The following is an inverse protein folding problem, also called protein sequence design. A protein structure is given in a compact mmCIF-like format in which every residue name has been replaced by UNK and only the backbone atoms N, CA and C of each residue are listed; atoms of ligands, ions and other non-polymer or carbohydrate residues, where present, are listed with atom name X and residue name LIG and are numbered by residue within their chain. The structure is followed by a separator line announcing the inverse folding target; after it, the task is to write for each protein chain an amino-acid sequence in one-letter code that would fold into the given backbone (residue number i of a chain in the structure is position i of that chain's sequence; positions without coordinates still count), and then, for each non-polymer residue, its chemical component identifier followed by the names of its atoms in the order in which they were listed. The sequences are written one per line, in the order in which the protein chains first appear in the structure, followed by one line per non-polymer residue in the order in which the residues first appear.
data_IF_045494074062
#
_entry.id   IF_045494074062
#
_cell.length_a   1.000
_cell.length_b   1.000
_cell.length_c   1.000
_cell.angle_alpha   90.00
_cell.angle_beta   90.00
_cell.angle_gamma   90.00
#
_symmetry.space_group_name_H-M   'P 1'
#
loop_
_entity.id
_entity.type
_entity.pdbx_description
1 polymer ?
#
# COMPACT_ATOMS: atom_id res chain seq x y z
N UNK A 1 -30.21 -19.68 12.91
CA UNK A 1 -29.03 -20.19 12.97
C UNK A 1 -28.00 -19.86 12.32
N UNK A 2 -27.88 -20.27 10.90
CA UNK A 2 -26.75 -19.60 10.44
C UNK A 2 -26.62 -18.37 9.99
N UNK A 3 -27.17 -17.24 10.74
CA UNK A 3 -27.06 -16.03 10.10
C UNK A 3 -26.34 -15.52 11.50
N UNK A 4 -26.70 -15.77 12.73
CA UNK A 4 -26.09 -15.32 14.22
C UNK A 4 -25.05 -15.71 14.00
N UNK A 5 -24.37 -16.95 13.26
CA UNK A 5 -22.94 -17.11 13.40
C UNK A 5 -21.86 -16.30 12.80
N UNK A 6 -22.78 -15.61 11.11
CA UNK A 6 -22.14 -14.90 10.30
C UNK A 6 -22.07 -13.67 10.72
N UNK A 7 -23.23 -12.89 11.73
CA UNK A 7 -22.99 -11.74 12.27
C UNK A 7 -22.14 -11.53 13.04
N UNK A 8 -21.88 -12.66 14.02
CA UNK A 8 -20.78 -12.75 15.12
C UNK A 8 -19.33 -12.81 14.58
N UNK A 9 -19.06 -13.35 13.05
CA UNK A 9 -17.88 -13.10 12.68
C UNK A 9 -16.89 -12.03 11.90
N UNK A 10 -18.32 -11.43 11.16
CA UNK A 10 -18.51 -9.97 10.99
C UNK A 10 -18.33 -9.26 12.17
N UNK A 11 -18.47 -8.89 13.22
CA UNK A 11 -18.14 -8.43 14.04
C UNK A 11 -17.22 -8.43 14.77
N UNK A 12 -16.59 -9.79 15.05
CA UNK A 12 -15.50 -9.76 15.39
C UNK A 12 -13.54 -9.26 14.45
N UNK A 13 -14.56 -9.79 12.86
CA UNK A 13 -13.37 -9.19 12.15
C UNK A 13 -13.44 -7.76 11.98
N UNK A 14 -14.41 -7.02 11.99
CA UNK A 14 -14.43 -5.51 11.91
C UNK A 14 -14.13 -5.00 13.07
N UNK A 15 -13.91 -5.62 14.46
CA UNK A 15 -13.16 -5.26 15.39
C UNK A 15 -11.68 -5.21 15.43
N UNK A 16 -11.82 -6.67 14.85
CA UNK A 16 -10.23 -6.81 14.86
C UNK A 16 -9.60 -5.44 13.11
N UNK A 17 -10.03 -5.45 12.84
CA UNK A 17 -9.66 -4.23 11.58
C UNK A 17 -9.74 -3.13 12.25
N UNK A 18 -10.33 -2.96 12.92
CA UNK A 18 -10.34 -1.11 13.43
C UNK A 18 -9.18 -1.43 14.78
N UNK A 19 -9.03 -2.28 15.39
CA UNK A 19 -7.70 -2.19 16.64
C UNK A 19 -6.53 -2.22 15.90
N UNK A 20 -6.61 -3.10 14.64
CA UNK A 20 -4.93 -2.99 13.69
C UNK A 20 -4.52 -1.83 13.17
N UNK A 21 -5.72 -1.22 12.30
CA UNK A 21 -5.66 0.15 11.91
C UNK A 21 -5.24 1.04 13.31
N UNK A 22 -5.66 0.74 14.01
CA UNK A 22 -5.34 2.33 15.05
C UNK A 22 -4.20 1.73 15.48
N UNK A 23 -3.62 0.54 15.92
CA UNK A 23 -2.28 -0.02 15.89
C UNK A 23 -0.99 0.94 15.16
N UNK A 24 -1.89 0.30 13.77
CA UNK A 24 -0.92 1.03 12.24
C UNK A 24 -0.90 2.16 12.67
N UNK A 25 -1.75 2.87 12.64
CA UNK A 25 -2.10 4.49 12.53
C UNK A 25 -1.11 5.39 13.57
N UNK A 26 -1.64 4.39 15.18
CA UNK A 26 -0.41 5.18 16.09
C UNK A 26 0.75 4.71 16.20
N UNK A 27 1.43 3.70 15.32
CA UNK A 27 2.84 3.33 15.46
C UNK A 27 3.25 4.51 14.37
N UNK A 28 2.70 4.93 13.45
CA UNK A 28 3.17 5.66 12.21
C UNK A 28 2.68 7.36 13.03
N UNK A 29 1.98 7.53 13.57
CA UNK A 29 1.87 9.15 14.25
C UNK A 29 3.19 9.04 15.43
N UNK A 30 3.44 7.81 16.00
CA UNK A 30 4.66 8.08 16.93
C UNK A 30 5.93 8.20 16.07
N UNK A 31 6.19 7.59 14.72
CA UNK A 31 7.31 7.73 14.17
C UNK A 31 8.00 9.28 14.06
N UNK A 32 6.57 9.83 13.47
CA UNK A 32 7.02 11.47 12.84
C UNK A 32 7.82 12.12 14.33
N UNK A 33 7.46 12.21 15.76
CA UNK A 33 8.12 13.09 16.51
C UNK A 33 9.38 12.57 16.50
N UNK A 34 9.43 10.98 16.64
CA UNK A 34 10.73 10.22 16.34
C UNK A 34 11.65 10.46 15.46
N UNK A 35 11.55 10.92 14.37
CA UNK A 35 12.26 10.75 13.07
C UNK A 35 12.40 12.91 13.11
N UNK A 36 11.63 13.45 13.71
CA UNK A 36 12.01 14.92 14.10
C UNK A 36 13.13 14.98 14.79
N UNK A 37 13.16 14.19 15.37
CA UNK A 37 14.36 14.19 16.50
C UNK A 37 15.49 13.91 16.45
N UNK A 38 15.59 12.65 15.11
CA UNK A 38 16.83 12.06 15.13
C UNK A 38 17.62 12.68 13.65
N UNK A 39 16.57 13.27 12.88
CA UNK A 39 17.04 13.57 11.50
C UNK A 39 17.21 15.26 11.70
N UNK A 40 17.94 15.77 10.43
CA UNK A 40 17.90 17.31 10.33
C UNK A 40 16.55 17.95 9.93
N UNK A 41 16.60 19.02 9.83
CA UNK A 41 15.48 19.16 9.02
C UNK A 41 15.42 19.25 7.99
N UNK A 42 16.41 19.46 6.96
CA UNK A 42 17.10 18.96 5.65
C UNK A 42 16.63 17.71 5.43
N UNK A 43 17.52 16.66 5.77
CA UNK A 43 16.89 15.09 6.11
C UNK A 43 15.37 14.79 5.47
N UNK A 44 14.82 15.39 7.24
CA UNK A 44 13.43 15.56 7.21
C UNK A 44 12.45 15.68 5.91
N UNK A 45 13.11 16.93 5.51
CA UNK A 45 12.19 17.39 4.08
C UNK A 45 12.38 16.54 2.57
N UNK A 46 13.92 16.13 2.90
CA UNK A 46 13.71 15.20 1.59
C UNK A 46 12.88 13.73 1.82
N UNK A 47 12.93 13.43 3.19
CA UNK A 47 12.04 12.30 3.49
C UNK A 47 10.42 12.31 3.43
N UNK A 48 10.15 13.79 3.74
CA UNK A 48 8.75 13.64 3.91
C UNK A 48 8.27 13.91 2.22
N UNK A 49 9.38 15.18 1.15
CA UNK A 49 9.38 14.73 -0.70
C UNK A 49 9.07 13.53 -1.13
N UNK A 50 10.37 12.34 -0.77
CA UNK A 50 9.45 11.41 -1.44
C UNK A 50 8.75 10.28 -1.04
N UNK A 51 8.50 10.68 0.05
CA UNK A 51 7.05 9.93 0.68
C UNK A 51 5.74 10.59 -0.06
N UNK A 52 5.92 11.87 -0.05
CA UNK A 52 4.96 12.45 -1.00
C UNK A 52 4.68 11.96 -2.41
N UNK A 53 5.95 11.75 -2.90
CA UNK A 53 6.19 10.92 -4.18
C UNK A 53 5.34 9.67 -4.68
N UNK A 54 5.99 8.87 -3.19
CA UNK A 54 5.55 7.31 -3.04
C UNK A 54 3.85 7.63 -3.39
N UNK A 55 3.28 8.33 -2.30
CA UNK A 55 2.00 8.08 -2.32
C UNK A 55 1.19 8.36 -3.26
N UNK A 56 1.75 9.74 -4.26
CA UNK A 56 0.97 9.94 -5.71
C UNK A 56 1.70 8.76 -7.04
N UNK A 57 2.90 8.25 -6.92
CA UNK A 57 3.07 7.29 -7.80
C UNK A 57 1.71 5.82 -7.09
N UNK A 58 1.70 5.28 -6.17
CA UNK A 58 0.99 4.13 -5.66
C UNK A 58 -0.36 4.24 -5.96
N UNK A 59 -1.00 5.59 -5.98
CA UNK A 59 -2.30 5.33 -7.41
C UNK A 59 -2.24 5.56 -8.34
N UNK A 60 -1.16 5.66 -8.93
CA UNK A 60 -0.57 5.63 -10.25
C UNK A 60 -0.32 3.81 -10.94
N UNK A 61 0.70 3.18 -9.80
CA UNK A 61 0.84 2.35 -10.17
C UNK A 61 -0.39 0.73 -9.75
N UNK A 62 -1.17 1.10 -8.55
CA UNK A 62 -2.26 0.51 -8.58
C UNK A 62 -3.66 0.57 -9.33
N UNK A 63 -3.63 1.69 -9.84
CA UNK A 63 -4.96 2.48 -10.48
C UNK A 63 -5.90 2.17 -9.40
N UNK A 64 -5.58 2.62 -8.08
CA UNK A 64 -7.14 2.62 -6.91
C UNK A 64 -7.90 0.96 -7.51
N UNK A 65 -7.66 -0.27 -7.82
CA UNK A 65 -8.06 -1.31 -7.94
C UNK A 65 -8.00 -1.99 -7.14
N UNK A 66 -8.04 -1.94 -5.80
CA UNK A 66 -7.98 -2.76 -4.73
C UNK A 66 -9.19 -2.28 -4.13
N UNK A 67 -10.43 -1.52 -4.77
CA UNK A 67 -11.29 -1.06 -4.22
C UNK A 67 -12.47 -1.67 -4.94
N UNK A 68 -12.18 -2.44 -6.29
CA UNK A 68 -12.93 -3.25 -7.08
C UNK A 68 -13.04 -4.32 -6.37
N UNK A 69 -12.44 -5.26 -5.53
CA UNK A 69 -12.01 -6.36 -5.10
C UNK A 69 -13.32 -7.13 -4.24
N UNK A 70 -14.22 -5.89 -3.26
CA UNK A 70 -15.46 -5.76 -3.31
C UNK A 70 -16.54 -6.13 -3.52
N UNK A 71 -16.35 -5.23 -4.74
CA UNK A 71 -18.16 -5.27 -5.69
C UNK A 71 -17.32 -6.78 -6.83
N UNK A 72 -16.17 -7.38 -6.99
CA UNK A 72 -15.71 -8.44 -7.99
C UNK A 72 -16.74 -9.22 -6.90
N UNK A 73 -16.32 -9.82 -5.89
CA UNK A 73 -16.60 -10.68 -5.02
C UNK A 73 -18.35 -10.99 -4.98
N UNK A 74 -18.77 -9.96 -4.85
CA UNK A 74 -20.59 -9.98 -4.45
C UNK A 74 -21.17 -10.56 -6.61
N UNK A 75 -20.62 -9.48 -7.14
CA UNK A 75 -20.99 -9.91 -8.94
C UNK A 75 -20.47 -11.18 -9.47
N UNK A 76 -18.81 -11.27 -9.07
CA UNK A 76 -18.33 -12.75 -9.90
C UNK A 76 -17.82 -13.77 -8.23
N UNK A 77 -18.84 -14.04 -7.75
CA UNK A 77 -18.77 -14.93 -6.60
C UNK A 77 -17.48 -16.44 -7.37
N UNK A 78 -17.82 -17.30 -8.17
CA UNK A 78 -16.75 -18.20 -8.73
C UNK A 78 -15.38 -17.75 -9.60
N UNK A 79 -15.62 -16.36 -10.66
CA UNK A 79 -14.34 -15.93 -10.90
C UNK A 79 -13.38 -14.92 -10.19
N UNK A 80 -13.77 -15.02 -8.44
CA UNK A 80 -13.00 -13.88 -7.81
C UNK A 80 -11.54 -13.74 -8.07
N UNK A 81 -11.62 -15.15 -8.20
CA UNK A 81 -9.46 -15.73 -8.47
C UNK A 81 -8.99 -15.34 -9.57
N UNK A 82 -10.13 -15.40 -10.71
CA UNK A 82 -9.28 -15.65 -11.78
C UNK A 82 -9.35 -13.74 -11.99
N UNK A 83 -10.31 -13.09 -11.26
CA UNK A 83 -10.18 -11.42 -11.48
C UNK A 83 -8.74 -10.78 -10.44
N UNK A 84 -8.61 -11.50 -9.65
CA UNK A 84 -7.82 -11.21 -8.60
C UNK A 84 -6.50 -11.30 -9.28
N UNK A 85 -6.09 -12.45 -10.13
CA UNK A 85 -5.23 -12.97 -10.70
C UNK A 85 -4.98 -11.94 -11.95
N UNK A 86 -6.22 -11.41 -12.57
CA UNK A 86 -5.20 -10.26 -13.90
C UNK A 86 -5.83 -8.87 -13.37
N UNK A 87 -6.29 -7.98 -11.80
CA UNK A 87 -5.73 -6.80 -12.00
C UNK A 87 -4.49 -7.22 -11.17
N UNK A 88 -3.85 -7.97 -10.46
CA UNK A 88 -2.30 -8.36 -10.26
C UNK A 88 -1.18 -8.28 -11.38
N UNK A 89 -2.03 -9.04 -12.69
CA UNK A 89 -1.05 -8.57 -13.73
C UNK A 89 -1.16 -7.74 -14.23
N UNK A 90 -2.06 -6.90 -14.20
CA UNK A 90 -2.24 -5.29 -15.08
C UNK A 90 -1.25 -4.14 -13.81
N UNK A 91 -1.49 -4.49 -12.58
CA UNK A 91 -0.63 -3.83 -11.61
C UNK A 91 0.77 -3.88 -11.91
N UNK A 92 1.20 -5.58 -12.09
CA UNK A 92 3.02 -5.90 -12.32
C UNK A 92 3.11 -4.89 -13.51
N UNK A 93 2.52 -5.05 -14.86
CA UNK A 93 2.65 -4.59 -16.20
C UNK A 93 2.72 -3.36 -15.94
N UNK A 94 2.02 -2.18 -15.38
CA UNK A 94 1.62 -0.97 -15.27
C UNK A 94 3.39 -0.60 -14.49
N UNK A 95 3.41 -1.73 -13.40
CA UNK A 95 4.12 -0.58 -12.30
C UNK A 95 5.85 -0.98 -13.20
N UNK A 96 6.13 -2.23 -14.12
CA UNK A 96 6.73 -2.32 -14.61
C UNK A 96 7.13 -1.15 -15.80
N UNK A 97 6.19 -0.65 -16.44
CA UNK A 97 6.19 0.22 -17.29
C UNK A 97 6.52 1.81 -16.66
N UNK A 98 5.68 1.81 -15.74
CA UNK A 98 6.24 3.10 -15.02
C UNK A 98 7.94 2.99 -14.36
N UNK A 99 8.60 2.04 -14.48
CA UNK A 99 9.62 1.48 -13.94
C UNK A 99 10.87 1.85 -15.07
N UNK A 100 10.03 1.09 -16.05
CA UNK A 100 11.04 1.23 -17.76
C UNK A 100 11.39 2.74 -18.06
N UNK A 101 10.01 3.47 -17.79
CA UNK A 101 9.99 5.09 -18.01
C UNK A 101 11.09 5.66 -16.83
N UNK A 102 10.76 5.25 -15.52
CA UNK A 102 11.69 6.21 -14.90
C UNK A 102 13.04 6.25 -14.96
N UNK A 103 13.59 4.45 -15.31
CA UNK A 103 14.60 4.36 -15.61
C UNK A 103 15.57 5.10 -16.87
N UNK A 104 14.47 5.17 -18.02
CA UNK A 104 14.48 6.11 -19.49
C UNK A 104 15.10 7.16 -18.68
N UNK A 105 14.41 7.53 -18.06
CA UNK A 105 13.73 9.29 -18.12
C UNK A 105 14.65 9.93 -16.37
N UNK A 106 15.18 9.13 -15.90
CA UNK A 106 16.06 9.20 -14.82
C UNK A 106 16.65 10.62 -14.24
N UNK A 107 17.24 10.82 -14.98
CA UNK A 107 18.03 12.79 -15.34
C UNK A 107 16.93 13.60 -15.35
N UNK A 108 15.88 13.58 -16.09
CA UNK A 108 15.19 14.80 -16.66
C UNK A 108 14.16 14.37 -15.40
N UNK A 109 13.56 12.99 -14.98
CA UNK A 109 12.43 13.12 -13.89
C UNK A 109 13.14 13.69 -12.32
N UNK A 110 14.40 13.17 -11.95
CA UNK A 110 15.04 13.63 -10.95
C UNK A 110 15.02 15.52 -10.68
N UNK A 111 15.64 15.80 -12.14
CA UNK A 111 15.51 17.57 -12.10
C UNK A 111 14.32 17.84 -11.77
N UNK A 112 12.80 17.36 -12.48
CA UNK A 112 11.83 18.01 -12.20
C UNK A 112 11.26 17.92 -10.96
N UNK A 113 11.62 16.58 -10.37
CA UNK A 113 10.95 16.19 -8.88
C UNK A 113 12.06 17.15 -8.49
N UNK A 114 13.28 17.94 -8.18
CA UNK A 114 13.80 18.41 -7.59
C UNK A 114 14.91 17.31 -6.54
N UNK A 115 14.72 15.81 -6.89
CA UNK A 115 15.60 15.06 -6.23
C UNK A 115 17.35 15.02 -6.63
N UNK A 116 18.06 14.61 -5.65
CA UNK A 116 19.47 14.85 -6.14
C UNK A 116 19.97 13.71 -6.77
N UNK A 117 18.99 12.87 -6.87
CA UNK A 117 20.30 11.61 -7.25
C UNK A 117 19.02 10.76 -8.29
N UNK A 118 19.79 10.97 -9.30
CA UNK A 118 18.62 9.99 -10.43
C UNK A 118 18.16 8.95 -10.65
N UNK A 119 18.81 7.91 -9.16
CA UNK A 119 17.87 6.84 -8.79
C UNK A 119 16.94 6.46 -8.16
N UNK A 120 16.45 8.31 -7.32
CA UNK A 120 15.58 8.20 -6.74
C UNK A 120 14.07 8.00 -7.49
N UNK A 121 13.78 8.59 -8.81
CA UNK A 121 12.64 8.41 -9.31
C UNK A 121 12.24 6.73 -9.44
N UNK A 122 13.26 5.84 -9.57
CA UNK A 122 13.37 4.29 -9.76
C UNK A 122 12.76 3.96 -8.46
N UNK A 123 13.15 3.93 -7.54
CA UNK A 123 13.00 3.73 -6.22
C UNK A 123 11.61 4.16 -5.66
N UNK A 124 11.09 5.29 -6.04
CA UNK A 124 9.61 5.79 -5.74
C UNK A 124 8.85 4.86 -6.17
N UNK A 125 8.69 4.67 -7.79
CA UNK A 125 8.14 3.53 -8.61
C UNK A 125 8.14 2.20 -7.86
N UNK A 126 9.11 1.53 -7.67
CA UNK A 126 9.65 -0.06 -6.65
C UNK A 126 8.76 0.08 -5.44
N UNK A 127 9.22 1.28 -4.88
CA UNK A 127 8.23 1.28 -3.19
C UNK A 127 6.41 1.24 -3.25
N UNK A 128 5.93 1.98 -4.53
CA UNK A 128 4.90 2.60 -4.43
C UNK A 128 4.00 1.02 -5.27
N UNK A 129 5.04 0.55 -5.89
CA UNK A 129 4.26 -0.98 -6.36
C UNK A 129 4.54 -1.66 -5.19
N UNK A 130 5.31 -1.92 -4.18
CA UNK A 130 5.37 -2.67 -3.05
C UNK A 130 3.87 -2.05 -2.21
N UNK A 131 3.50 -0.49 -2.19
CA UNK A 131 2.48 -0.28 -1.59
C UNK A 131 1.01 -0.73 -2.31
N UNK A 132 1.27 -0.56 -3.45
CA UNK A 132 -0.03 -0.96 -4.52
C UNK A 132 -0.62 -2.38 -3.79
N UNK A 133 0.61 -3.39 -4.45
CA UNK A 133 0.38 -4.65 -4.26
C UNK A 133 -0.11 -4.93 -2.33
N UNK A 134 0.53 -4.50 -1.38
CA UNK A 134 0.18 -4.39 -0.05
C UNK A 134 -1.51 -4.34 -0.14
N UNK A 135 -1.81 -3.42 -0.63
CA UNK A 135 -3.17 -2.33 -0.25
C UNK A 135 -3.79 -3.22 -1.08
N UNK A 136 -3.57 -3.98 -2.42
CA UNK A 136 -4.45 -4.60 -2.87
C UNK A 136 -4.86 -6.26 -2.17
N UNK A 137 -3.43 -6.79 -1.52
CA UNK A 137 -3.87 -7.94 -0.81
C UNK A 137 -4.83 -7.39 0.31
N UNK A 138 -4.69 -6.78 1.10
CA UNK A 138 -4.89 -6.36 2.01
C UNK A 138 -6.68 -6.01 2.11
N UNK A 139 -7.18 -5.85 0.80
CA UNK A 139 -8.25 -5.65 0.46
C UNK A 139 -8.65 -7.14 0.50
N UNK A 140 -8.56 -7.79 -0.24
CA UNK A 140 -8.73 -9.07 -0.65
C UNK A 140 -8.54 -10.06 0.54
N UNK A 141 -7.74 -9.59 1.97
CA UNK A 141 -8.32 -10.35 3.18
C UNK A 141 -9.36 -9.81 3.91
N UNK A 142 -9.40 -9.00 3.62
CA UNK A 142 -10.37 -7.49 4.46
C UNK A 142 -11.98 -8.22 3.95
N UNK A 143 -12.49 -8.62 2.33
CA UNK A 143 -13.19 -9.42 1.83
C UNK A 143 -13.14 -10.72 2.30
N UNK A 144 -12.32 -11.09 2.69
CA UNK A 144 -12.75 -12.91 3.17
C UNK A 144 -12.66 -13.21 4.78
N UNK A 145 -12.69 -11.52 5.70
CA UNK A 145 -12.62 -12.03 6.98
C UNK A 145 -11.56 -12.27 7.68
N UNK A 146 -10.18 -12.40 6.84
CA UNK A 146 -9.06 -12.75 7.40
C UNK A 146 -8.18 -11.98 8.36
N UNK A 147 -8.72 -11.49 9.15
CA UNK A 147 -8.37 -10.16 9.80
C UNK A 147 -7.20 -10.43 10.32
N UNK A 148 -6.69 -11.88 10.82
CA UNK A 148 -5.06 -11.87 11.23
C UNK A 148 -4.56 -11.71 10.75
N UNK A 149 -4.29 -12.21 9.52
CA UNK A 149 -2.96 -12.67 8.53
C UNK A 149 -3.21 -10.68 7.90
N UNK A 150 -4.18 -10.05 7.85
CA UNK A 150 -4.48 -8.65 7.75
C UNK A 150 -3.35 -7.74 8.47
N UNK A 151 -3.50 -8.34 9.77
CA UNK A 151 -3.05 -7.34 11.07
C UNK A 151 -1.75 -7.68 10.79
N UNK A 152 -1.18 -9.01 10.92
CA UNK A 152 0.37 -9.44 10.77
C UNK A 152 1.02 -8.67 9.32
N UNK A 153 0.45 -8.61 8.57
CA UNK A 153 1.06 -7.95 7.21
C UNK A 153 1.06 -6.56 7.51
N UNK A 154 -0.20 -5.70 7.90
CA UNK A 154 0.00 -4.68 8.39
C UNK A 154 0.95 -4.02 9.30
N UNK A 155 1.54 -4.86 10.20
CA UNK A 155 2.24 -4.40 11.50
C UNK A 155 3.62 -5.10 11.13
N UNK A 156 3.72 -5.87 9.95
CA UNK A 156 4.92 -5.79 9.63
C UNK A 156 5.90 -4.97 8.86
N UNK A 157 4.79 -4.10 7.72
CA UNK A 157 4.96 -3.15 6.75
C UNK A 157 5.40 -2.05 7.53
N UNK A 158 4.10 -2.25 8.64
CA UNK A 158 4.89 -0.69 9.69
C UNK A 158 6.04 -0.63 10.54
N UNK A 159 6.42 -1.78 10.71
CA UNK A 159 7.93 -2.04 11.59
C UNK A 159 8.71 -1.69 10.48
N UNK A 160 8.43 -2.08 8.80
CA UNK A 160 9.83 -2.16 8.08
C UNK A 160 9.68 -0.82 7.38
N UNK A 161 8.59 -0.24 7.62
CA UNK A 161 8.40 1.46 6.95
C UNK A 161 9.41 2.41 8.33
N UNK A 162 9.62 1.87 9.68
CA UNK A 162 9.87 2.49 10.46
C UNK A 162 11.67 2.40 10.67
N UNK A 163 12.39 1.48 10.06
CA UNK A 163 13.53 0.93 9.95
C UNK A 163 14.36 1.68 8.80
#
# INVERSE_FOLDING_TARGET
MANESSGKKALKAGLGYTVGNMLVKGLSFLAIPLFARLMTVEDFGIYSTFSSYVMIMTVLAGFTLHTSVRNAKLDYVDLTGSYCSSVTLLVIGNSLLLLGLSLVFASPLARSLSLEQPYLPALIVLESFGMAMLTFYNSVLSVDYKYKEYLVLSLVYAVAGIG
#
